data_IF_723460382187
#
_entry.id   IF_723460382187
#
_cell.length_a   1.000
_cell.length_b   1.000
_cell.length_c   1.000
_cell.angle_alpha   90.00
_cell.angle_beta   90.00
_cell.angle_gamma   90.00
#
_symmetry.space_group_name_H-M   'P 1'
#
loop_
_entity.id
_entity.type
_entity.pdbx_description
1 polymer ?
#
# COMPACT_ATOMS: atom_id res chain seq x y z
N UNK A 1 -51.71 41.20 -24.04
CA UNK A 1 -50.52 41.66 -23.81
C UNK A 1 -50.06 40.78 -23.25
N UNK A 2 -48.71 40.51 -23.15
CA UNK A 2 -47.83 39.07 -22.85
C UNK A 2 -47.39 39.74 -21.36
N UNK A 3 -47.29 38.56 -20.21
CA UNK A 3 -46.42 39.46 -19.07
C UNK A 3 -44.60 38.74 -19.61
N UNK A 4 -43.80 39.84 -19.30
CA UNK A 4 -42.46 39.24 -19.44
C UNK A 4 -42.24 38.61 -18.09
N UNK A 5 -41.60 37.51 -18.68
CA UNK A 5 -40.98 36.72 -17.61
C UNK A 5 -39.11 36.98 -17.15
N UNK A 6 -39.02 37.71 -16.45
CA UNK A 6 -37.97 37.74 -15.91
C UNK A 6 -37.24 36.81 -15.34
N UNK A 7 -36.00 36.18 -16.47
CA UNK A 7 -35.48 35.03 -16.37
C UNK A 7 -33.85 35.34 -15.07
N UNK A 8 -34.42 34.86 -13.50
CA UNK A 8 -32.93 34.80 -12.82
C UNK A 8 -31.92 34.32 -13.21
N UNK A 9 -30.96 34.57 -13.56
CA UNK A 9 -29.66 34.10 -13.92
C UNK A 9 -28.85 33.82 -12.40
N UNK A 10 -29.45 32.33 -11.71
CA UNK A 10 -29.05 32.04 -10.72
C UNK A 10 -27.59 31.29 -11.25
N UNK A 11 -26.62 31.84 -11.21
CA UNK A 11 -25.42 30.91 -11.21
C UNK A 11 -25.42 29.83 -10.10
N UNK A 12 -25.28 28.69 -10.46
CA UNK A 12 -25.53 27.57 -10.40
C UNK A 12 -23.59 27.27 -9.75
N UNK A 13 -23.41 27.96 -8.40
CA UNK A 13 -22.38 27.08 -7.85
C UNK A 13 -22.58 25.88 -7.65
N UNK A 14 -21.91 24.95 -8.62
CA UNK A 14 -21.39 24.21 -8.56
C UNK A 14 -20.91 23.83 -7.77
N UNK A 15 -21.04 23.20 -6.87
CA UNK A 15 -20.05 22.78 -5.98
C UNK A 15 -19.20 21.52 -6.39
N UNK A 16 -17.96 21.54 -6.78
CA UNK A 16 -17.13 20.76 -7.22
C UNK A 16 -16.82 20.14 -5.91
N UNK A 17 -17.53 19.88 -4.83
CA UNK A 17 -16.92 18.86 -3.66
C UNK A 17 -16.86 17.77 -4.24
N UNK A 18 -15.09 17.36 -5.03
CA UNK A 18 -14.58 15.95 -4.93
C UNK A 18 -14.49 15.64 -3.64
N UNK A 19 -14.85 14.59 -3.59
CA UNK A 19 -14.82 13.92 -2.09
C UNK A 19 -12.97 13.70 -1.76
N UNK A 20 -12.58 14.68 -1.77
CA UNK A 20 -10.67 14.45 -0.74
C UNK A 20 -10.89 12.83 -0.34
N UNK A 21 -10.29 11.97 -0.90
CA UNK A 21 -9.55 10.51 -0.71
C UNK A 21 -9.07 10.60 1.05
N UNK A 22 -10.11 10.11 1.46
CA UNK A 22 -9.55 9.81 2.97
C UNK A 22 -7.97 8.39 3.02
N UNK A 23 -7.37 9.03 2.74
CA UNK A 23 -5.81 8.16 2.38
C UNK A 23 -6.09 7.49 4.11
N UNK A 24 -6.60 7.95 5.36
CA UNK A 24 -6.49 7.67 6.62
C UNK A 24 -7.12 6.26 6.76
N UNK A 25 -7.97 6.14 6.24
CA UNK A 25 -8.95 5.14 6.37
C UNK A 25 -8.97 4.48 5.01
N UNK A 26 -8.50 4.66 4.15
CA UNK A 26 -7.96 3.69 2.89
C UNK A 26 -6.64 2.64 3.41
N UNK A 27 -5.73 3.67 3.66
CA UNK A 27 -3.87 2.80 4.38
C UNK A 27 -4.65 2.14 5.31
N UNK A 28 -5.50 2.00 6.27
CA UNK A 28 -5.80 0.90 7.34
C UNK A 28 -6.73 0.26 7.06
N UNK A 29 -7.40 0.54 5.74
CA UNK A 29 -8.01 -0.51 5.34
C UNK A 29 -7.49 -1.56 4.41
N UNK A 30 -6.30 -1.27 3.30
CA UNK A 30 -5.33 -2.17 2.78
C UNK A 30 -4.61 -2.70 3.85
N UNK A 31 -4.02 -2.08 5.12
CA UNK A 31 -3.04 -2.81 6.19
C UNK A 31 -3.61 -4.36 7.03
N UNK A 32 -5.08 -3.96 6.60
CA UNK A 32 -5.95 -4.91 7.22
C UNK A 32 -6.01 -6.80 6.23
N UNK A 33 -5.73 -6.30 5.12
CA UNK A 33 -5.60 -7.18 4.15
C UNK A 33 -6.83 -7.70 3.61
N UNK A 34 -8.06 -6.89 3.84
CA UNK A 34 -9.17 -7.38 2.99
C UNK A 34 -9.22 -7.02 1.69
N UNK A 35 -9.65 -7.83 0.78
CA UNK A 35 -9.82 -7.91 -0.80
C UNK A 35 -10.16 -6.30 -1.23
N UNK A 36 -11.26 -6.07 -0.79
CA UNK A 36 -12.32 -4.99 -1.39
C UNK A 36 -11.23 -3.97 -0.88
N UNK A 37 -10.27 -3.61 -0.03
CA UNK A 37 -9.27 -2.38 0.36
C UNK A 37 -8.36 -2.66 -0.95
N UNK A 38 -8.28 -4.10 -1.02
CA UNK A 38 -6.80 -4.15 -2.25
C UNK A 38 -7.49 -3.83 -3.17
N UNK A 39 -7.89 -4.05 -3.74
CA UNK A 39 -8.79 -3.95 -5.29
C UNK A 39 -9.08 -2.14 -5.77
N UNK A 40 -8.82 -1.30 -4.19
CA UNK A 40 -8.59 0.01 -4.69
C UNK A 40 -7.22 0.42 -4.88
N UNK A 41 -5.94 -0.43 -4.19
CA UNK A 41 -4.61 0.40 -4.35
C UNK A 41 -4.58 0.82 -5.87
N UNK A 42 -5.01 0.53 -6.74
CA UNK A 42 -4.66 0.93 -8.64
C UNK A 42 -5.00 1.86 -8.55
N UNK A 43 -6.11 2.90 -8.05
CA UNK A 43 -6.96 4.07 -8.00
C UNK A 43 -5.61 4.86 -7.09
N UNK A 44 -5.32 4.30 -5.81
CA UNK A 44 -4.31 5.04 -4.85
C UNK A 44 -3.14 5.51 -5.75
N UNK A 45 -2.59 4.57 -6.06
CA UNK A 45 -1.51 4.61 -6.35
C UNK A 45 -1.22 5.67 -7.83
N UNK A 46 -2.31 5.82 -8.51
CA UNK A 46 -2.47 6.73 -9.72
C UNK A 46 -2.34 8.15 -9.51
N UNK A 47 -3.06 8.62 -7.73
CA UNK A 47 -3.16 9.69 -7.47
C UNK A 47 -2.14 10.41 -6.11
N UNK A 48 -1.67 8.73 -5.66
CA UNK A 48 -0.53 8.90 -4.73
C UNK A 48 0.61 10.39 -4.82
N UNK A 49 1.07 11.84 -3.65
CA UNK A 49 2.04 11.51 -3.73
C UNK A 49 3.03 10.77 -3.53
N UNK A 50 4.45 11.45 -3.32
CA UNK A 50 5.90 10.61 -2.59
C UNK A 50 5.39 9.82 -1.71
N UNK A 51 5.08 10.60 -0.40
CA UNK A 51 4.45 10.38 1.00
C UNK A 51 3.23 9.15 1.27
N UNK A 52 2.39 9.38 0.26
CA UNK A 52 1.14 8.58 0.08
C UNK A 52 1.29 7.36 -0.31
N UNK A 53 2.72 7.49 -1.49
CA UNK A 53 3.19 6.09 -2.01
C UNK A 53 3.75 5.42 -1.03
N UNK A 54 4.83 5.98 -0.78
CA UNK A 54 5.31 5.14 0.74
C UNK A 54 4.61 4.48 1.77
N UNK A 55 3.50 5.28 2.21
CA UNK A 55 2.72 5.06 3.26
C UNK A 55 1.24 3.92 2.54
N UNK A 56 1.24 3.72 1.35
CA UNK A 56 0.93 2.60 0.64
C UNK A 56 1.38 1.62 0.61
N UNK A 57 2.37 1.24 0.44
CA UNK A 57 3.86 0.79 -0.02
C UNK A 57 3.98 -0.29 1.99
N UNK A 58 4.02 0.68 2.70
CA UNK A 58 3.90 0.43 3.98
C UNK A 58 2.71 -0.38 4.17
N UNK A 59 1.42 0.14 3.71
CA UNK A 59 0.62 -0.97 4.01
C UNK A 59 0.06 -2.05 3.29
N UNK A 60 0.52 -2.31 2.51
CA UNK A 60 0.85 -3.64 1.63
C UNK A 60 1.56 -4.20 2.59
N UNK A 61 2.91 -4.14 2.70
CA UNK A 61 3.39 -4.80 3.64
C UNK A 61 3.10 -5.20 4.69
N UNK A 62 2.33 -4.67 5.44
CA UNK A 62 1.55 -4.76 6.82
C UNK A 62 0.60 -5.67 6.47
N UNK A 63 -0.21 -5.78 4.90
CA UNK A 63 -1.41 -6.98 4.58
C UNK A 63 -0.54 -8.12 4.31
N UNK A 64 0.37 -8.21 3.50
CA UNK A 64 1.41 -9.75 3.35
C UNK A 64 0.82 -10.59 4.28
N UNK A 65 1.16 -10.48 5.68
CA UNK A 65 0.99 -11.16 6.82
C UNK A 65 -0.38 -11.78 6.75
N UNK A 66 -1.35 -10.56 6.56
CA UNK A 66 -2.89 -11.05 6.22
C UNK A 66 -3.42 -11.73 5.35
N UNK A 67 -2.63 -11.59 4.08
CA UNK A 67 -3.68 -11.96 3.11
C UNK A 67 -2.60 -11.94 1.75
N UNK A 68 -1.91 -12.63 1.99
CA UNK A 68 -0.30 -12.79 1.38
C UNK A 68 -0.78 -13.24 -0.50
N UNK A 69 -1.94 -13.77 -1.03
CA UNK A 69 -2.60 -14.05 -2.17
C UNK A 69 -2.76 -13.04 -2.89
N UNK A 70 -3.72 -12.22 -1.79
CA UNK A 70 -4.44 -10.87 -2.52
C UNK A 70 -3.40 -9.76 -2.53
N UNK A 71 -2.36 -9.61 -1.68
CA UNK A 71 -1.44 -8.84 -1.77
C UNK A 71 -0.31 -9.19 -2.87
N UNK A 72 0.22 -10.35 -2.94
CA UNK A 72 0.91 -10.64 -4.09
C UNK A 72 0.28 -10.61 -5.21
N UNK A 73 -0.77 -10.67 -6.14
CA UNK A 73 -2.04 -10.31 -6.81
C UNK A 73 -2.09 -9.20 -7.21
N UNK A 74 -1.88 -7.94 -5.91
CA UNK A 74 -1.78 -6.42 -6.17
C UNK A 74 -0.63 -6.06 -7.01
N UNK A 75 0.38 -7.05 -6.59
CA UNK A 75 2.09 -6.41 -6.74
C UNK A 75 2.18 -6.69 -7.88
N UNK A 76 1.17 -7.92 -8.47
CA UNK A 76 1.80 -7.76 -9.97
C UNK A 76 0.96 -7.07 -10.98
N UNK A 77 -0.27 -6.28 -10.50
CA UNK A 77 -1.13 -5.25 -10.95
C UNK A 77 0.15 -4.00 -10.85
N UNK A 78 0.80 -3.80 -9.82
CA UNK A 78 1.30 -2.55 -9.32
C UNK A 78 2.68 -2.30 -10.13
N UNK A 79 3.93 -3.82 -10.12
CA UNK A 79 4.73 -3.72 -11.21
C UNK A 79 4.64 -3.96 -12.46
N UNK A 80 3.68 -4.37 -13.01
CA UNK A 80 3.09 -4.39 -14.76
C UNK A 80 2.67 -2.39 -15.35
N UNK A 81 2.48 -1.99 -14.52
CA UNK A 81 1.88 -0.35 -14.53
C UNK A 81 2.64 0.73 -13.87
N UNK A 82 3.37 1.52 -14.47
CA UNK A 82 4.17 2.64 -14.37
C UNK A 82 3.36 3.28 -13.56
N UNK A 83 3.42 3.48 -12.15
CA UNK A 83 3.17 4.44 -11.13
C UNK A 83 4.09 5.26 -10.71
N UNK A 84 3.82 6.57 -10.46
CA UNK A 84 4.99 7.44 -10.83
C UNK A 84 6.05 7.60 -9.18
N UNK A 85 5.35 7.01 -8.14
CA UNK A 85 6.00 6.92 -6.57
C UNK A 85 6.24 5.33 -6.08
N UNK A 86 5.67 4.91 -6.77
CA UNK A 86 5.82 3.33 -5.86
C UNK A 86 6.40 2.52 -6.56
N UNK A 87 7.00 1.62 -6.35
CA UNK A 87 8.64 0.90 -6.53
C UNK A 87 7.88 -0.57 -7.25
N UNK A 88 6.99 -1.17 -5.67
CA UNK A 88 6.33 -2.27 -5.74
C UNK A 88 6.94 -3.41 -5.07
N UNK A 89 7.12 -4.38 -5.41
CA UNK A 89 7.59 -6.00 -4.63
C UNK A 89 8.59 -5.74 -4.18
N UNK A 90 9.51 -4.62 -4.64
CA UNK A 90 11.21 -4.68 -3.83
C UNK A 90 10.94 -3.88 -3.03
N UNK A 91 9.87 -2.82 -2.74
CA UNK A 91 9.87 -2.26 -1.13
C UNK A 91 8.93 -3.16 -0.44
N UNK A 92 7.85 -3.41 -0.78
CA UNK A 92 6.81 -4.63 0.10
C UNK A 92 7.14 -5.69 0.51
N UNK A 93 7.75 -6.55 -0.45
CA UNK A 93 8.66 -7.65 0.59
C UNK A 93 9.69 -7.33 1.02
N UNK A 94 10.44 -6.57 1.42
CA UNK A 94 11.16 -6.08 2.19
C UNK A 94 10.83 -6.11 3.94
N UNK A 95 11.96 -6.17 4.89
CA UNK A 95 11.81 -6.29 5.96
C UNK A 95 11.41 -4.92 6.55
N UNK A 96 10.63 -4.49 7.52
CA UNK A 96 10.89 -3.01 8.14
C UNK A 96 11.40 -2.21 8.92
N UNK A 97 13.32 -2.58 8.23
CA UNK A 97 14.14 -1.98 9.08
C UNK A 97 13.78 -1.18 9.80
N UNK A 98 13.44 0.13 9.58
CA UNK A 98 13.28 1.43 10.01
C UNK A 98 12.76 1.38 11.71
N UNK A 99 12.15 -0.24 11.92
CA UNK A 99 11.20 -0.51 13.05
C UNK A 99 12.33 -0.95 14.08
N UNK A 100 11.63 -0.99 15.62
CA UNK A 100 12.30 -1.71 16.62
C UNK A 100 12.59 -3.49 16.07
N UNK A 101 13.73 -3.90 16.70
CA UNK A 101 13.88 -4.77 16.50
C UNK A 101 12.82 -6.33 17.18
N UNK A 102 11.57 -6.66 17.89
CA UNK A 102 10.74 -6.85 18.37
C UNK A 102 9.65 -6.86 17.26
N UNK A 103 9.57 -5.53 16.57
CA UNK A 103 8.59 -5.25 15.32
C UNK A 103 9.38 -6.39 14.16
N UNK A 104 10.46 -5.84 13.57
CA UNK A 104 11.40 -6.27 12.54
C UNK A 104 10.75 -7.96 12.66
N UNK A 105 10.79 -8.86 13.66
CA UNK A 105 11.04 -10.43 13.92
C UNK A 105 9.43 -10.71 13.71
N UNK A 106 8.56 -10.39 14.82
CA UNK A 106 7.32 -10.41 14.38
C UNK A 106 6.68 -10.59 12.98
N UNK A 107 7.04 -9.40 12.22
CA UNK A 107 6.70 -9.41 10.67
C UNK A 107 7.29 -10.33 10.58
N UNK A 108 8.52 -10.40 9.96
CA UNK A 108 9.61 -11.45 9.72
C UNK A 108 8.63 -12.70 9.81
N UNK A 109 8.04 -13.16 10.90
CA UNK A 109 8.04 -14.40 10.99
C UNK A 109 6.85 -14.73 10.56
N UNK A 110 5.61 -13.95 10.83
CA UNK A 110 4.89 -13.93 10.09
C UNK A 110 4.56 -13.62 8.89
N UNK A 111 5.32 -12.97 8.00
CA UNK A 111 5.10 -12.98 6.38
C UNK A 111 5.65 -14.00 5.91
N UNK A 112 6.59 -14.30 6.61
CA UNK A 112 7.18 -15.62 5.93
C UNK A 112 6.52 -17.05 5.99
N UNK A 113 5.70 -17.21 7.01
CA UNK A 113 4.68 -18.36 7.21
C UNK A 113 3.67 -17.81 6.07
N UNK A 114 3.32 -16.65 5.81
CA UNK A 114 2.21 -16.44 5.06
C UNK A 114 2.37 -16.23 3.42
N UNK A 115 3.76 -16.34 2.88
CA UNK A 115 4.53 -16.31 1.68
C UNK A 115 4.09 -18.00 1.18
N UNK A 116 5.37 -18.48 2.49
CA UNK A 116 5.21 -19.90 2.43
C UNK A 116 3.86 -20.68 2.02
N UNK A 117 2.72 -20.46 2.16
CA UNK A 117 1.30 -20.61 2.23
C UNK A 117 1.04 -20.95 0.78
N UNK A 118 1.56 -20.57 -0.13
CA UNK A 118 1.19 -19.57 -1.39
C UNK A 118 2.23 -20.07 -2.61
N UNK A 119 1.67 -20.36 -3.91
CA UNK A 119 2.68 -20.46 -4.84
C UNK A 119 3.43 -19.57 -5.80
N UNK A 120 2.56 -18.34 -5.26
CA UNK A 120 2.98 -17.12 -5.50
C UNK A 120 3.90 -16.57 -4.89
N UNK A 121 3.96 -16.98 -3.70
CA UNK A 121 5.47 -16.41 -2.76
C UNK A 121 7.20 -15.94 -2.88
N UNK A 122 6.91 -16.79 -3.71
CA UNK A 122 8.67 -17.20 -4.36
C UNK A 122 9.32 -15.99 -3.92
N UNK A 123 9.13 -15.09 -5.14
CA UNK A 123 10.30 -13.92 -5.04
C UNK A 123 10.45 -13.08 -4.07
N UNK A 124 8.99 -12.46 -3.19
CA UNK A 124 8.37 -11.45 -2.07
C UNK A 124 9.55 -12.35 -0.69
N UNK A 125 9.51 -13.64 -0.93
CA UNK A 125 10.20 -15.05 0.35
C UNK A 125 11.33 -14.99 -0.10
N UNK A 126 11.93 -14.41 -1.26
CA UNK A 126 13.47 -13.88 -1.51
C UNK A 126 14.24 -13.31 -0.82
N UNK A 127 13.29 -11.61 -1.44
CA UNK A 127 13.33 -10.64 -0.79
C UNK A 127 13.39 -10.16 0.75
N UNK A 128 12.07 -10.86 1.63
CA UNK A 128 12.23 -11.22 2.99
C UNK A 128 13.19 -11.51 3.27
N UNK A 129 13.65 -12.62 3.31
CA UNK A 129 14.59 -13.25 3.67
C UNK A 129 15.96 -12.88 3.43
N UNK A 130 16.13 -12.12 2.24
CA UNK A 130 17.37 -11.50 2.03
C UNK A 130 17.60 -9.80 3.16
N UNK A 131 16.58 -9.41 2.87
CA UNK A 131 16.56 -8.37 3.50
C UNK A 131 16.63 -8.74 5.30
N UNK A 132 16.54 -9.52 5.72
CA UNK A 132 16.00 -9.91 7.13
C UNK A 132 17.51 -10.13 7.71
N UNK A 133 18.49 -11.13 6.85
CA UNK A 133 19.52 -11.23 6.60
C UNK A 133 20.64 -9.99 7.21
N UNK A 134 20.48 -9.65 5.86
CA UNK A 134 21.25 -7.87 6.12
C UNK A 134 20.69 -7.22 7.29
N UNK A 135 19.81 -6.90 7.59
CA UNK A 135 18.88 -6.24 8.86
C UNK A 135 19.69 -6.96 9.59
N UNK A 136 19.90 -8.46 10.53
CA UNK A 136 20.35 -9.00 11.01
C UNK A 136 21.91 -8.43 11.42
N UNK A 137 22.40 -8.67 10.26
CA UNK A 137 24.17 -8.30 9.62
C UNK A 137 24.24 -7.30 10.54
N UNK A 138 23.80 -5.99 10.13
CA UNK A 138 23.26 -4.43 10.21
C UNK A 138 23.14 -4.38 11.98
N UNK A 139 22.32 -4.93 12.43
CA UNK A 139 22.18 -4.77 14.36
C UNK A 139 23.14 -5.53 15.12
N UNK A 140 23.89 -7.00 14.57
CA UNK A 140 25.10 -7.24 15.19
C UNK A 140 26.52 -6.28 15.46
N UNK A 141 26.11 -5.81 13.92
CA UNK A 141 27.43 -4.84 13.83
C UNK A 141 27.64 -3.54 14.79
N UNK A 142 26.10 -3.05 15.52
CA UNK A 142 26.07 -2.13 15.84
C UNK A 142 26.05 -2.49 17.89
N UNK A 143 26.12 -3.21 17.86
CA UNK A 143 26.38 -4.10 19.41
C UNK A 143 27.72 -4.17 19.51
N UNK A 144 28.69 -4.35 19.36
CA UNK A 144 30.33 -4.27 18.96
C UNK A 144 30.66 -2.69 19.43
#
# INVERSE_FOLDING_TARGET
MKPLILLGLFPWLVWAGGNATDWSASLKGIGSGEQTWLDKVPELAATADVKQAISLEDALARALSKNAPGVLDMLGIIDAKTWPHMIGTDIVCGVPAEQTAPVVEDFYQHTRLALLGTDKGATCLWILEASYEEWKADNARKIK
#
